data_IF_738196676847
#
_entry.id   IF_738196676847
#
_cell.length_a   1.000
_cell.length_b   1.000
_cell.length_c   1.000
_cell.angle_alpha   90.00
_cell.angle_beta   90.00
_cell.angle_gamma   90.00
#
_symmetry.space_group_name_H-M   'P 1'
#
loop_
_entity.id
_entity.type
_entity.pdbx_description
1 polymer ?
#
# COMPACT_ATOMS: atom_id res chain seq x y z
N UNK A 1 -5.45 -11.01 34.73
CA UNK A 1 -5.54 -12.44 34.42
C UNK A 1 -5.51 -11.98 32.94
N UNK A 2 -4.17 -12.81 31.94
CA UNK A 2 -4.17 -12.82 30.97
C UNK A 2 -5.55 -13.43 30.03
N UNK A 3 -6.56 -13.11 29.84
CA UNK A 3 -7.97 -13.88 29.51
C UNK A 3 -7.74 -14.85 28.40
N UNK A 4 -6.76 -14.18 27.43
CA UNK A 4 -6.35 -14.79 25.92
C UNK A 4 -5.50 -16.06 26.15
N UNK A 5 -4.46 -15.70 27.06
CA UNK A 5 -3.98 -17.34 26.86
C UNK A 5 -4.09 -18.03 27.87
N UNK A 6 -5.52 -18.62 28.36
CA UNK A 6 -6.34 -19.15 28.98
C UNK A 6 -7.45 -19.33 28.45
N UNK A 7 -7.80 -18.81 27.25
CA UNK A 7 -8.89 -19.32 26.25
C UNK A 7 -8.34 -19.77 24.94
N UNK A 8 -7.44 -19.41 24.28
CA UNK A 8 -6.63 -19.88 23.25
C UNK A 8 -5.99 -20.52 23.29
N UNK A 9 -6.35 -22.08 23.09
CA UNK A 9 -5.53 -23.31 23.63
C UNK A 9 -4.62 -23.76 22.78
N UNK A 10 -4.00 -22.85 21.14
CA UNK A 10 -3.41 -23.32 20.57
C UNK A 10 -2.18 -22.82 21.00
N UNK A 11 -0.35 -23.06 21.47
CA UNK A 11 0.36 -22.03 21.09
C UNK A 11 0.64 -20.75 19.72
N UNK A 12 0.08 -21.34 18.76
CA UNK A 12 0.62 -20.44 17.53
C UNK A 12 -0.31 -18.78 17.74
N UNK A 13 -1.58 -19.48 18.50
CA UNK A 13 -2.25 -18.15 18.65
C UNK A 13 -2.48 -17.06 19.73
N UNK A 14 -1.21 -17.25 20.43
CA UNK A 14 -0.68 -16.14 21.75
C UNK A 14 -0.57 -14.74 21.27
N UNK A 15 -1.16 -14.39 19.84
CA UNK A 15 -1.02 -13.09 19.73
C UNK A 15 -1.51 -12.41 18.38
N UNK A 16 -2.51 -11.59 18.61
CA UNK A 16 -2.91 -10.73 17.67
C UNK A 16 -2.22 -9.99 16.69
N UNK A 17 -2.53 -10.20 15.86
CA UNK A 17 -1.78 -9.10 14.91
C UNK A 17 -1.71 -7.38 14.91
N UNK A 18 -1.13 -6.61 15.34
CA UNK A 18 -1.79 -4.97 15.22
C UNK A 18 -2.21 -4.76 13.98
N UNK A 19 -3.44 -4.16 13.51
CA UNK A 19 -3.83 -3.29 12.82
C UNK A 19 -2.55 -2.57 12.35
N UNK A 20 -1.88 -1.87 11.49
CA UNK A 20 -1.00 -1.17 11.31
C UNK A 20 -1.88 -0.10 10.47
N UNK A 21 -1.64 1.19 11.36
CA UNK A 21 -2.34 2.78 10.80
C UNK A 21 -2.05 2.89 9.23
N UNK A 22 -1.14 2.53 8.63
CA UNK A 22 -0.53 3.29 7.73
C UNK A 22 -0.26 1.72 6.48
N UNK A 23 0.06 0.94 6.99
CA UNK A 23 1.04 0.22 6.21
C UNK A 23 -0.34 -1.40 5.63
N UNK A 24 -0.39 -1.14 4.37
CA UNK A 24 -1.63 -1.80 3.59
C UNK A 24 -1.16 -3.42 4.48
N UNK A 25 -0.42 -4.21 3.85
CA UNK A 25 -0.13 -5.48 4.02
C UNK A 25 -0.28 -5.84 5.91
N UNK A 26 -0.54 -4.94 6.58
CA UNK A 26 -0.61 -5.16 7.69
C UNK A 26 -2.24 -5.74 8.34
N UNK A 27 -3.21 -4.60 7.35
CA UNK A 27 -4.63 -5.09 6.75
C UNK A 27 -4.90 -6.31 6.46
N UNK A 28 -3.84 -6.95 5.27
CA UNK A 28 -3.85 -8.50 5.00
C UNK A 28 -3.67 -9.29 6.37
N UNK A 29 -2.81 -9.32 6.86
CA UNK A 29 -1.95 -10.17 7.79
C UNK A 29 -3.13 -10.05 8.74
N UNK A 30 -3.80 -8.97 9.52
CA UNK A 30 -4.56 -9.27 10.34
C UNK A 30 -6.30 -9.60 10.30
N UNK A 31 -6.74 -9.50 9.09
CA UNK A 31 -8.20 -10.45 8.62
C UNK A 31 -7.35 -11.48 8.15
N UNK A 32 -6.33 -12.12 7.40
CA UNK A 32 -6.04 -13.43 7.64
C UNK A 32 -5.66 -14.17 8.64
N UNK A 33 -5.10 -14.13 10.07
CA UNK A 33 -5.35 -14.67 11.38
C UNK A 33 -6.40 -14.52 11.59
N UNK A 34 -6.99 -13.65 11.35
CA UNK A 34 -9.04 -13.57 12.24
C UNK A 34 -9.54 -14.60 11.58
N UNK A 35 -9.69 -14.59 10.22
CA UNK A 35 -10.66 -15.31 9.13
C UNK A 35 -10.27 -16.38 8.32
N UNK A 36 -8.56 -16.50 8.31
CA UNK A 36 -7.82 -17.81 7.93
C UNK A 36 -7.36 -17.21 6.66
N UNK A 37 -7.92 -18.15 5.88
CA UNK A 37 -7.52 -17.86 3.82
C UNK A 37 -8.98 -17.66 3.08
N UNK A 38 -9.15 -17.35 1.83
CA UNK A 38 -9.93 -17.52 1.37
C UNK A 38 -10.51 -18.47 1.14
N UNK A 39 -11.69 -18.66 1.42
CA UNK A 39 -12.54 -20.31 1.41
C UNK A 39 -12.13 -21.35 2.10
N UNK A 40 -10.77 -21.04 2.84
CA UNK A 40 -10.18 -21.99 4.25
C UNK A 40 -9.95 -21.46 4.90
N UNK A 41 -10.76 -21.78 6.13
CA UNK A 41 -10.66 -21.11 7.58
C UNK A 41 -9.14 -21.77 8.61
N UNK A 42 -8.77 -22.48 7.74
CA UNK A 42 -7.56 -23.26 8.51
C UNK A 42 -6.47 -22.48 9.25
N UNK A 43 -6.46 -23.04 10.71
CA UNK A 43 -6.19 -22.46 11.69
C UNK A 43 -6.64 -20.62 11.96
N UNK A 44 -7.83 -19.93 11.57
CA UNK A 44 -8.33 -19.14 11.97
C UNK A 44 -8.35 -18.75 13.27
N UNK A 45 -7.90 -17.39 13.93
CA UNK A 45 -8.35 -17.16 15.49
C UNK A 45 -9.45 -16.68 15.44
N UNK A 46 -10.58 -16.85 14.32
CA UNK A 46 -12.01 -16.23 15.03
C UNK A 46 -12.56 -17.07 16.08
N UNK A 47 -12.78 -17.99 16.24
CA UNK A 47 -13.44 -19.20 17.44
C UNK A 47 -12.67 -18.27 18.91
N UNK A 48 -11.29 -18.39 18.54
CA UNK A 48 -10.54 -17.80 20.14
C UNK A 48 -11.05 -16.62 20.22
N UNK A 49 -11.32 -15.50 19.24
CA UNK A 49 -11.60 -14.42 19.67
C UNK A 49 -13.03 -14.01 20.14
N UNK A 50 -13.66 -14.59 19.82
CA UNK A 50 -15.56 -14.98 20.20
C UNK A 50 -15.21 -15.74 21.70
N UNK A 51 -14.28 -16.64 21.73
CA UNK A 51 -14.82 -16.86 23.16
C UNK A 51 -13.89 -15.78 24.29
N UNK A 52 -12.78 -15.65 24.12
CA UNK A 52 -12.35 -14.47 24.50
C UNK A 52 -12.95 -13.13 24.99
N UNK A 53 -13.49 -12.75 23.79
CA UNK A 53 -14.52 -11.71 24.21
C UNK A 53 -15.74 -11.93 25.05
N UNK A 54 -16.41 -13.39 24.61
CA UNK A 54 -17.25 -13.60 26.07
C UNK A 54 -16.87 -13.95 27.16
N UNK A 55 -15.46 -14.34 27.92
CA UNK A 55 -15.36 -14.31 28.74
C UNK A 55 -15.13 -13.19 29.20
N UNK A 56 -14.80 -12.39 28.37
CA UNK A 56 -14.72 -10.64 28.96
C UNK A 56 -15.98 -10.10 29.49
N UNK A 57 -17.28 -10.36 28.53
CA UNK A 57 -18.18 -9.80 28.81
C UNK A 57 -18.83 -10.63 30.36
N UNK A 58 -18.21 -11.75 30.62
CA UNK A 58 -19.19 -12.38 31.58
C UNK A 58 -18.24 -12.04 32.59
N UNK A 59 -17.24 -11.71 32.70
CA UNK A 59 -16.32 -11.41 33.48
C UNK A 59 -16.58 -10.24 34.81
N UNK A 60 -17.26 -10.91 35.98
CA UNK A 60 -17.82 -9.63 36.92
C UNK A 60 -16.31 -8.28 37.55
N UNK A 61 -15.57 -8.61 37.11
CA UNK A 61 -14.26 -7.89 37.94
C UNK A 61 -13.35 -6.92 36.53
N UNK A 62 -14.27 -7.25 35.53
CA UNK A 62 -13.58 -6.51 34.25
C UNK A 62 -14.85 -5.20 34.66
N UNK A 63 -13.92 -4.13 34.25
CA UNK A 63 -14.45 -3.02 33.60
C UNK A 63 -15.86 -2.74 32.92
N UNK A 64 -17.31 -2.28 33.46
CA UNK A 64 -17.92 -2.25 32.90
C UNK A 64 -17.83 -1.52 31.01
N UNK A 65 -17.61 -0.23 30.91
CA UNK A 65 -16.78 0.05 29.80
C UNK A 65 -16.39 -1.25 28.67
N UNK A 66 -15.62 -2.25 28.97
CA UNK A 66 -14.69 -3.32 28.20
C UNK A 66 -15.66 -4.21 28.13
N UNK A 67 -16.84 -4.54 29.05
CA UNK A 67 -18.10 -5.31 29.12
C UNK A 67 -18.61 -5.11 27.77
N UNK A 68 -19.38 -4.39 27.45
CA UNK A 68 -20.24 -3.52 26.58
C UNK A 68 -19.62 -3.39 25.50
N UNK A 69 -18.20 -2.85 25.17
CA UNK A 69 -17.80 -3.35 24.05
C UNK A 69 -17.44 -4.36 23.82
N UNK A 70 -17.06 -5.53 24.01
CA UNK A 70 -16.62 -6.97 24.00
C UNK A 70 -18.39 -7.47 23.74
N UNK A 71 -19.13 -6.68 24.40
CA UNK A 71 -20.55 -7.66 23.50
C UNK A 71 -20.87 -6.87 22.55
N UNK A 72 -20.28 -5.44 22.07
CA UNK A 72 -20.46 -4.71 20.92
C UNK A 72 -20.07 -5.64 19.51
N UNK A 73 -18.78 -5.97 19.87
CA UNK A 73 -18.01 -6.59 19.02
C UNK A 73 -18.44 -8.05 18.39
N UNK A 74 -18.85 -8.76 19.76
CA UNK A 74 -19.06 -10.24 19.66
C UNK A 74 -20.35 -9.95 18.58
N UNK A 75 -21.54 -8.69 18.81
CA UNK A 75 -22.75 -8.94 18.17
C UNK A 75 -22.43 -8.78 16.40
N UNK A 76 -21.40 -7.80 16.39
CA UNK A 76 -21.01 -7.64 14.81
C UNK A 76 -20.23 -8.85 14.55
N UNK A 77 -19.62 -9.35 15.46
CA UNK A 77 -18.94 -10.13 14.39
C UNK A 77 -19.56 -11.50 13.94
N UNK A 78 -20.28 -11.68 14.86
CA UNK A 78 -21.64 -12.53 14.71
C UNK A 78 -22.37 -12.40 13.57
N UNK A 79 -22.55 -11.25 12.46
CA UNK A 79 -23.13 -10.75 11.31
C UNK A 79 -22.79 -11.66 10.52
N UNK A 80 -23.66 -12.27 9.48
CA UNK A 80 -23.48 -12.69 7.99
C UNK A 80 -22.10 -11.51 7.03
N UNK A 81 -22.67 -10.36 7.39
CA UNK A 81 -22.63 -9.50 6.53
C UNK A 81 -21.00 -9.02 6.73
N UNK A 82 -20.46 -9.39 8.11
CA UNK A 82 -19.02 -9.28 8.42
C UNK A 82 -18.31 -10.29 7.88
N UNK A 83 -18.56 -11.40 7.88
CA UNK A 83 -17.97 -12.78 7.09
C UNK A 83 -18.12 -12.12 5.47
N UNK A 84 -19.10 -12.21 5.00
CA UNK A 84 -19.12 -11.43 3.17
C UNK A 84 -18.12 -10.63 3.34
N UNK A 85 -18.38 -9.70 4.00
CA UNK A 85 -16.88 -8.48 3.89
C UNK A 85 -15.78 -9.34 4.16
N UNK A 86 -15.79 -9.55 4.83
CA UNK A 86 -14.01 -10.32 5.31
C UNK A 86 -13.35 -11.03 4.17
N UNK A 87 -14.78 -12.11 3.74
CA UNK A 87 -14.19 -13.08 2.87
C UNK A 87 -13.93 -12.15 1.28
N UNK A 88 -14.59 -11.02 1.27
CA UNK A 88 -14.56 -10.05 0.01
C UNK A 88 -13.22 -9.77 0.02
N UNK A 89 -12.41 -9.13 1.14
CA UNK A 89 -11.14 -8.26 1.77
C UNK A 89 -10.21 -9.58 0.76
N UNK A 90 -10.34 -11.02 1.73
CA UNK A 90 -9.55 -12.15 1.79
C UNK A 90 -9.24 -12.18 0.13
N UNK A 91 -10.01 -12.08 -0.57
CA UNK A 91 -10.04 -12.65 -1.93
C UNK A 91 -9.24 -11.56 -2.63
N UNK A 92 -9.23 -10.29 -2.37
CA UNK A 92 -8.73 -9.15 -3.12
C UNK A 92 -7.17 -9.12 -2.40
N UNK A 93 -7.17 -9.44 -1.32
CA UNK A 93 -5.26 -9.81 -0.36
C UNK A 93 -4.73 -10.58 -1.53
N UNK A 94 -5.41 -11.87 -1.45
CA UNK A 94 -5.00 -12.93 -2.24
C UNK A 94 -3.68 -12.61 -2.98
N UNK A 95 -5.15 -11.31 -4.71
CA UNK A 95 -3.84 -10.62 -5.50
C UNK A 95 -2.92 -9.51 -5.42
N UNK A 96 -3.56 -9.29 -3.96
CA UNK A 96 -2.82 -7.37 -4.31
C UNK A 96 -1.41 -7.49 -3.36
N UNK A 97 -1.40 -8.80 -2.00
CA UNK A 97 -0.29 -9.08 -1.23
C UNK A 97 1.11 -9.33 -2.15
N UNK A 98 0.96 -10.12 -2.86
CA UNK A 98 2.15 -10.93 -3.87
C UNK A 98 2.62 -9.08 -4.55
N UNK A 99 1.87 -8.63 -5.25
CA UNK A 99 2.18 -7.02 -5.71
C UNK A 99 2.87 -6.21 -4.93
N UNK A 100 2.56 -6.22 -3.41
CA UNK A 100 2.66 -5.05 -2.89
C UNK A 100 3.99 -5.87 -1.88
N UNK A 101 4.03 -7.13 -1.68
CA UNK A 101 4.87 -7.59 -0.84
C UNK A 101 6.59 -7.49 -2.23
N UNK A 102 6.14 -7.90 -3.50
CA UNK A 102 7.30 -7.52 -4.40
C UNK A 102 7.60 -6.27 -4.73
N UNK A 103 6.76 -5.06 -5.06
CA UNK A 103 7.28 -3.85 -4.91
C UNK A 103 7.77 -3.08 -4.18
N UNK A 104 7.62 -3.66 -2.56
CA UNK A 104 8.88 -3.73 -1.19
C UNK A 104 10.14 -4.35 -1.25
N UNK A 105 10.46 -4.97 -2.18
CA UNK A 105 11.93 -5.51 -2.80
C UNK A 105 12.63 -4.70 -2.70
N UNK A 106 14.24 -5.11 -2.10
CA UNK A 106 15.13 -4.45 -2.58
C UNK A 106 15.85 -5.12 -3.95
N UNK A 107 15.71 -3.85 -4.89
CA UNK A 107 15.79 -4.17 -6.30
C UNK A 107 14.88 -5.01 -7.50
N UNK A 108 14.11 -4.44 -7.15
CA UNK A 108 12.48 -4.67 -7.67
C UNK A 108 13.11 -4.30 -9.35
N UNK A 109 12.61 -5.30 -10.05
CA UNK A 109 12.70 -5.06 -11.67
C UNK A 109 11.15 -4.36 -12.11
N UNK A 110 11.50 -2.75 -12.43
CA UNK A 110 10.16 -1.96 -12.81
C UNK A 110 9.01 -2.80 -13.67
N UNK A 111 9.76 -3.72 -14.92
CA UNK A 111 8.91 -3.91 -15.81
C UNK A 111 8.17 -5.43 -15.47
N UNK A 112 8.90 -6.24 -14.81
CA UNK A 112 7.97 -7.40 -14.34
C UNK A 112 7.21 -6.84 -12.87
N UNK A 113 7.51 -5.49 -11.95
CA UNK A 113 6.40 -5.17 -11.41
C UNK A 113 5.63 -4.49 -12.21
N UNK A 114 5.58 -4.19 -13.26
CA UNK A 114 4.26 -3.56 -14.23
C UNK A 114 3.38 -4.92 -14.56
N UNK A 115 4.00 -6.13 -15.10
CA UNK A 115 3.67 -7.08 -15.53
C UNK A 115 2.60 -7.96 -14.51
N UNK A 116 3.37 -8.07 -13.36
CA UNK A 116 2.27 -8.31 -11.61
C UNK A 116 0.99 -7.57 -11.73
N UNK A 117 1.33 -6.03 -11.60
CA UNK A 117 0.17 -5.52 -12.10
C UNK A 117 -0.91 -5.89 -12.80
N UNK A 118 -0.33 -5.36 -14.08
CA UNK A 118 -1.20 -5.71 -15.20
C UNK A 118 -1.85 -7.09 -15.03
N UNK A 119 -1.15 -8.59 -14.79
CA UNK A 119 -2.29 -9.70 -14.01
C UNK A 119 -3.02 -9.35 -13.08
N UNK A 120 -2.32 -8.88 -11.92
CA UNK A 120 -3.23 -8.31 -10.76
C UNK A 120 -4.67 -7.86 -11.15
N UNK A 121 -4.34 -6.70 -11.36
CA UNK A 121 -5.80 -6.15 -12.46
C UNK A 121 -6.81 -7.28 -13.50
N UNK A 122 -5.93 -7.78 -14.14
CA UNK A 122 -6.89 -8.54 -15.13
C UNK A 122 -7.36 -9.72 -14.08
N UNK A 123 -6.78 -10.40 -13.24
CA UNK A 123 -6.84 -11.09 -12.28
C UNK A 123 -8.48 -10.72 -11.09
N UNK A 124 -8.72 -9.37 -11.17
CA UNK A 124 -9.41 -8.33 -10.06
C UNK A 124 -10.83 -8.48 -11.32
N UNK A 125 -10.25 -8.06 -12.49
CA UNK A 125 -11.41 -7.77 -13.12
C UNK A 125 -12.45 -8.74 -13.38
N UNK A 126 -11.61 -9.89 -13.24
CA UNK A 126 -12.45 -11.40 -14.02
C UNK A 126 -12.98 -12.11 -12.67
N UNK A 127 -12.99 -11.10 -11.47
CA UNK A 127 -13.34 -11.23 -10.05
C UNK A 127 -14.48 -10.41 -9.78
N UNK A 128 -15.02 -9.32 -10.71
CA UNK A 128 -15.02 -8.40 -10.06
C UNK A 128 -17.15 -8.45 -9.85
N UNK A 129 -17.54 -9.51 -10.84
CA UNK A 129 -19.09 -9.77 -10.42
C UNK A 129 -19.28 -11.33 -10.15
N UNK A 130 -18.07 -11.94 -9.43
CA UNK A 130 -18.33 -13.57 -8.81
C UNK A 130 -18.37 -13.44 -7.47
N UNK A 131 -19.61 -13.10 -7.40
CA UNK A 131 -20.25 -12.64 -5.82
C UNK A 131 -20.36 -14.35 -5.40
N UNK A 132 -20.55 -15.66 -6.36
CA UNK A 132 -21.08 -16.76 -5.75
C UNK A 132 -20.07 -17.63 -5.26
N UNK A 133 -18.60 -17.41 -5.41
CA UNK A 133 -17.38 -17.52 -5.01
C UNK A 133 -17.74 -17.14 -3.56
N UNK A 134 -17.57 -16.14 -3.52
CA UNK A 134 -17.49 -15.03 -2.17
C UNK A 134 -18.69 -15.69 -1.14
N UNK A 135 -20.07 -16.30 -1.63
CA UNK A 135 -20.96 -16.92 -0.92
C UNK A 135 -20.65 -18.16 -0.11
N UNK A 136 -19.72 -19.21 -1.39
CA UNK A 136 -20.00 -19.94 -1.01
C UNK A 136 -18.54 -20.32 -0.43
N UNK A 137 -17.63 -19.71 -0.21
CA UNK A 137 -16.63 -19.24 0.71
C UNK A 137 -17.15 -19.03 2.71
N UNK A 138 -17.97 -17.71 2.17
CA UNK A 138 -18.60 -17.49 3.23
C UNK A 138 -19.20 -18.60 4.27
N UNK A 139 -20.55 -18.99 3.19
CA UNK A 139 -20.98 -20.49 4.23
C UNK A 139 -20.19 -21.91 4.09
N UNK A 140 -19.08 -21.85 3.69
CA UNK A 140 -18.03 -22.79 4.43
C UNK A 140 -17.27 -21.99 5.84
N UNK A 141 -16.97 -21.17 5.66
CA UNK A 141 -16.22 -20.35 7.06
C UNK A 141 -17.31 -20.58 8.04
N UNK A 142 -19.09 -20.36 7.73
CA UNK A 142 -19.61 -20.35 8.92
C UNK A 142 -20.50 -21.69 9.02
N UNK A 143 -20.06 -22.49 8.62
CA UNK A 143 -20.19 -24.18 8.94
C UNK A 143 -19.10 -24.33 9.75
N UNK A 144 -18.09 -23.72 9.30
CA UNK A 144 -16.74 -24.62 10.13
C UNK A 144 -16.96 -23.59 11.88
N UNK A 145 -17.54 -22.24 11.00
CA UNK A 145 -17.50 -21.43 12.63
C UNK A 145 -18.36 -22.08 14.05
N UNK A 146 -19.40 -22.42 13.24
CA UNK A 146 -20.51 -23.07 14.50
C UNK A 146 -19.85 -24.23 14.85
N UNK A 147 -19.82 -25.22 13.91
CA UNK A 147 -19.15 -26.42 14.42
C UNK A 147 -18.10 -26.18 15.17
N UNK A 148 -16.70 -25.67 15.03
CA UNK A 148 -16.12 -25.11 16.15
C UNK A 148 -16.14 -24.59 17.46
N UNK A 149 -17.13 -24.04 17.10
CA UNK A 149 -17.30 -23.30 18.73
C UNK A 149 -18.72 -23.95 19.50
N UNK A 150 -19.67 -24.74 18.94
CA UNK A 150 -20.14 -25.92 19.46
C UNK A 150 -18.96 -26.50 20.25
N UNK A 151 -17.75 -27.39 19.89
CA UNK A 151 -16.99 -28.54 20.01
C UNK A 151 -16.18 -27.73 21.20
N UNK A 152 -16.27 -26.26 21.79
CA UNK A 152 -15.35 -25.62 22.19
C UNK A 152 -16.02 -25.52 23.39
N UNK A 153 -16.79 -25.16 23.17
CA UNK A 153 -18.09 -25.10 24.70
C UNK A 153 -19.55 -25.03 24.94
N UNK A 154 -20.14 -25.91 24.95
CA UNK A 154 -21.16 -26.65 25.87
C UNK A 154 -22.30 -25.26 26.55
N UNK A 155 -21.59 -24.35 26.79
CA UNK A 155 -22.36 -23.45 27.12
C UNK A 155 -22.73 -21.88 26.96
N UNK A 156 -21.96 -21.77 25.66
CA UNK A 156 -22.05 -20.17 25.05
C UNK A 156 -23.23 -20.07 24.07
N UNK A 157 -24.39 -19.24 24.01
CA UNK A 157 -24.97 -19.37 22.87
C UNK A 157 -24.91 -18.16 21.61
N UNK A 158 -23.37 -18.92 21.13
CA UNK A 158 -22.34 -18.42 20.24
C UNK A 158 -22.76 -18.72 18.81
N UNK A 159 -23.68 -18.38 17.97
CA UNK A 159 -23.85 -18.75 16.77
C UNK A 159 -23.90 -17.89 15.62
N UNK A 160 -22.64 -18.14 14.86
CA UNK A 160 -22.85 -17.41 13.29
C UNK A 160 -23.99 -17.22 12.80
N UNK A 161 -24.47 -15.85 12.08
CA UNK A 161 -25.44 -15.76 11.36
C UNK A 161 -25.33 -16.37 9.75
N UNK A 162 -26.03 -17.36 9.35
CA UNK A 162 -25.63 -17.85 7.93
C UNK A 162 -26.86 -17.13 6.66
N UNK A 163 -27.17 -15.97 7.47
CA UNK A 163 -27.88 -15.33 6.03
C UNK A 163 -28.25 -14.15 6.61
N UNK A 164 -28.71 -12.94 5.56
CA UNK A 164 -28.81 -11.77 5.84
C UNK A 164 -29.81 -11.73 5.89
N UNK A 165 -30.15 -10.00 6.69
CA UNK A 165 -31.20 -10.02 7.23
C UNK A 165 -32.35 -9.72 6.18
N UNK A 166 -33.36 -10.13 6.23
CA UNK A 166 -34.45 -9.72 4.89
C UNK A 166 -35.31 -7.76 5.02
N UNK A 167 -34.64 -7.14 4.90
CA UNK A 167 -35.46 -6.03 4.54
C UNK A 167 -36.62 -5.86 4.01
N UNK A 168 -37.46 -4.97 5.22
CA UNK A 168 -38.52 -5.10 4.19
C UNK A 168 -39.17 -4.16 3.60
N UNK A 169 -39.18 -3.90 1.99
CA UNK A 169 -39.20 -2.64 0.99
C UNK A 169 -40.91 -2.15 2.03
N UNK A 170 -40.34 -0.90 2.08
CA UNK A 170 -41.80 0.22 2.67
C UNK A 170 -42.26 0.80 0.86
N UNK A 171 -43.74 -0.35 0.81
CA UNK A 171 -44.30 0.32 -0.31
C UNK A 171 -45.37 1.18 0.18
N UNK A 172 -44.74 3.04 -0.57
CA UNK A 172 -45.87 4.19 -0.81
C UNK A 172 -47.01 3.37 -1.22
N UNK A 173 -47.78 3.96 -1.04
CA UNK A 173 -49.13 3.62 -1.47
C UNK A 173 -49.38 4.63 -3.05
N UNK A 174 -49.59 3.90 -4.49
CA UNK A 174 -50.07 4.52 -5.21
C UNK A 174 -51.10 4.95 -5.00
N UNK A 175 -50.94 6.58 -6.11
CA UNK A 175 -52.69 6.78 -6.05
C UNK A 175 -52.92 6.51 -7.57
N UNK A 176 -54.58 6.29 -8.31
CA UNK A 176 -55.11 6.62 -9.60
C UNK A 176 -54.28 7.27 -10.47
N UNK A 177 -53.27 6.83 -11.17
CA UNK A 177 -53.21 7.42 -12.13
C UNK A 177 -51.40 7.82 -12.05
N UNK A 178 -50.79 7.89 -11.27
CA UNK A 178 -49.73 7.76 -11.29
C UNK A 178 -48.85 6.84 -11.67
N UNK A 179 -47.81 6.82 -12.44
CA UNK A 179 -46.68 5.81 -12.55
C UNK A 179 -45.51 5.10 -12.01
N UNK A 180 -46.03 3.69 -11.48
CA UNK A 180 -45.00 2.92 -10.36
C UNK A 180 -43.29 3.56 -10.66
N UNK A 181 -42.57 4.09 -9.46
CA UNK A 181 -41.57 4.27 -9.79
C UNK A 181 -40.91 2.95 -9.55
N UNK A 182 -39.37 3.13 -9.80
CA UNK A 182 -38.51 1.66 -10.06
C UNK A 182 -38.90 0.78 -8.10
N UNK A 183 -38.93 -0.12 -8.63
CA UNK A 183 -38.90 -0.99 -7.38
C UNK A 183 -37.61 -1.41 -6.78
N UNK A 184 -37.31 -0.94 -5.23
CA UNK A 184 -36.01 -1.30 -4.98
C UNK A 184 -36.13 -2.34 -5.06
N UNK A 185 -34.92 -3.18 -4.94
CA UNK A 185 -34.56 -4.30 -5.11
C UNK A 185 -34.64 -4.89 -3.42
N UNK A 186 -35.51 -5.91 -3.51
CA UNK A 186 -36.31 -6.23 -2.30
C UNK A 186 -35.37 -7.79 -1.22
N UNK A 187 -34.73 -8.34 -2.07
CA UNK A 187 -34.05 -9.00 -2.16
C UNK A 187 -32.71 -8.78 -0.74
N UNK A 188 -32.07 -9.40 0.02
CA UNK A 188 -31.02 -8.78 0.55
C UNK A 188 -30.04 -9.42 0.04
N UNK A 189 -29.81 -10.38 -0.70
CA UNK A 189 -28.50 -10.93 -1.42
C UNK A 189 -28.37 -10.24 -2.73
N UNK A 190 -28.96 -9.76 -3.57
CA UNK A 190 -29.36 -9.12 -4.61
C UNK A 190 -28.61 -7.33 -4.47
N UNK A 191 -29.20 -7.14 -2.96
CA UNK A 191 -29.17 -5.72 -2.47
C UNK A 191 -27.41 -5.86 -2.06
N UNK A 192 -26.76 -6.70 -1.21
CA UNK A 192 -25.60 -6.53 -0.58
C UNK A 192 -24.42 -7.04 -1.96
N UNK A 193 -25.24 -7.86 -2.78
CA UNK A 193 -24.32 -7.77 -4.36
C UNK A 193 -24.06 -6.32 -4.57
N UNK A 194 -25.21 -5.82 -4.73
CA UNK A 194 -25.04 -4.21 -5.60
C UNK A 194 -24.64 -3.41 -4.93
N UNK A 195 -25.00 -3.25 -3.71
CA UNK A 195 -24.66 -2.13 -2.72
C UNK A 195 -22.85 -2.48 -1.96
N UNK A 196 -22.51 -3.13 -1.89
CA UNK A 196 -21.59 -3.43 -1.12
C UNK A 196 -20.78 -4.52 -2.11
N UNK A 197 -20.90 -5.29 -2.28
CA UNK A 197 -19.63 -6.44 -3.26
C UNK A 197 -18.94 -5.35 -4.46
N UNK A 198 -20.32 -5.15 -4.72
CA UNK A 198 -20.24 -4.52 -6.40
C UNK A 198 -19.03 -2.52 -6.36
N UNK A 199 -19.56 -2.45 -5.38
CA UNK A 199 -18.83 -1.32 -5.06
C UNK A 199 -17.36 -1.14 -4.41
N UNK A 200 -17.16 -2.39 -3.67
CA UNK A 200 -15.86 -2.54 -3.37
C UNK A 200 -15.13 -2.87 -4.62
N UNK A 201 -15.74 -3.85 -5.19
CA UNK A 201 -14.57 -4.03 -6.09
C UNK A 201 -14.77 -3.55 -7.61
N UNK A 202 -15.40 -2.08 -7.68
CA UNK A 202 -15.16 -1.83 -8.69
C UNK A 202 -14.53 -0.47 -8.21
N UNK A 203 -14.33 -0.28 -6.93
CA UNK A 203 -13.11 1.15 -6.60
C UNK A 203 -12.08 0.32 -6.78
N UNK A 204 -11.63 -0.96 -6.03
CA UNK A 204 -10.67 -1.33 -5.94
C UNK A 204 -9.82 -1.73 -7.43
N UNK A 205 -11.05 -1.70 -8.53
CA UNK A 205 -10.19 -2.20 -9.73
C UNK A 205 -10.25 -1.26 -10.44
N UNK A 206 -10.97 0.11 -10.09
CA UNK A 206 -10.80 1.28 -11.19
C UNK A 206 -9.63 1.99 -10.42
N UNK A 207 -9.17 2.03 -9.09
CA UNK A 207 -8.28 2.08 -8.47
C UNK A 207 -6.84 1.88 -9.16
N UNK A 208 -7.07 0.81 -9.20
CA UNK A 208 -5.48 -0.30 -9.68
C UNK A 208 -5.27 0.36 -11.24
N UNK A 209 -6.66 0.90 -11.72
CA UNK A 209 -6.25 0.70 -13.07
C UNK A 209 -6.09 2.33 -13.23
N UNK A 210 -6.61 3.46 -12.52
CA UNK A 210 -6.08 4.57 -12.75
C UNK A 210 -4.54 4.83 -12.14
N UNK A 211 -4.24 4.14 -11.17
CA UNK A 211 -3.05 4.48 -10.64
C UNK A 211 -1.95 4.11 -11.55
N UNK A 212 -2.10 2.48 -11.89
CA UNK A 212 -1.18 2.19 -12.83
C UNK A 212 -0.99 1.43 -14.24
N UNK A 213 -2.13 1.57 -14.67
CA UNK A 213 -1.64 0.99 -16.23
C UNK A 213 -2.14 2.07 -16.96
N UNK A 214 -2.64 3.35 -16.55
CA UNK A 214 -2.34 4.75 -17.64
C UNK A 214 -1.14 5.00 -17.94
N UNK A 215 -0.30 4.47 -17.11
CA UNK A 215 1.50 4.60 -17.75
C UNK A 215 2.11 3.83 -18.17
N UNK A 216 1.46 2.37 -18.32
CA UNK A 216 2.26 1.51 -18.95
C UNK A 216 3.33 1.37 -19.96
N UNK A 217 3.04 2.59 -20.82
CA UNK A 217 3.86 2.35 -22.07
C UNK A 217 5.33 3.36 -21.59
N UNK A 218 5.00 4.39 -20.61
CA UNK A 218 6.06 4.64 -19.76
C UNK A 218 7.06 3.68 -18.87
N UNK A 219 6.41 2.77 -18.32
CA UNK A 219 7.02 1.88 -17.67
C UNK A 219 8.02 0.37 -18.58
N UNK A 220 7.04 0.67 -19.77
CA UNK A 220 7.97 -0.64 -21.03
C UNK A 220 9.24 0.33 -21.55
N UNK A 221 9.09 1.96 -21.48
CA UNK A 221 10.31 2.41 -21.93
C UNK A 221 11.43 2.77 -20.86
N UNK A 222 11.10 3.19 -19.67
CA UNK A 222 11.97 3.42 -18.01
C UNK A 222 12.63 2.13 -18.31
N UNK A 223 11.88 1.30 -18.45
CA UNK A 223 12.88 -0.34 -18.46
C UNK A 223 14.15 -0.56 -19.51
N UNK A 224 14.17 0.39 -20.40
CA UNK A 224 15.31 0.37 -21.78
C UNK A 224 16.21 0.69 -21.11
N UNK A 225 16.26 1.60 -19.79
CA UNK A 225 17.32 2.20 -18.79
C UNK A 225 18.01 0.99 -18.12
N UNK A 226 17.30 0.12 -17.54
CA UNK A 226 18.11 -0.99 -17.03
C UNK A 226 18.92 -1.65 -17.38
N UNK A 227 20.46 -1.30 -17.21
CA UNK A 227 21.62 -1.65 -17.69
C UNK A 227 21.98 -3.26 -17.74
N UNK A 228 20.83 -3.98 -17.33
CA UNK A 228 20.94 -5.84 -17.56
C UNK A 228 20.27 -5.73 -18.66
N UNK A 229 19.44 -4.97 -19.88
CA UNK A 229 19.03 -4.95 -20.95
C UNK A 229 18.99 -4.31 -21.96
N UNK A 230 21.16 -3.73 -21.52
CA UNK A 230 21.88 -3.39 -23.14
C UNK A 230 21.82 -4.41 -23.74
N UNK A 231 22.48 -5.51 -22.90
CA UNK A 231 22.47 -6.99 -24.42
C UNK A 231 21.22 -6.65 -25.61
N UNK A 232 20.00 -6.66 -25.15
CA UNK A 232 18.92 -6.70 -26.12
C UNK A 232 18.86 -5.37 -26.73
N UNK A 233 19.33 -4.24 -25.65
CA UNK A 233 19.15 -2.59 -26.77
C UNK A 233 20.25 -2.96 -27.58
N UNK A 234 21.34 -3.32 -27.52
CA UNK A 234 22.06 -3.17 -28.70
C UNK A 234 22.12 -4.41 -29.92
N UNK A 235 20.97 -5.58 -29.64
CA UNK A 235 20.46 -5.81 -30.48
C UNK A 235 19.30 -5.35 -31.47
N UNK A 236 18.79 -4.05 -31.20
CA UNK A 236 17.56 -3.09 -31.74
C UNK A 236 18.53 -1.71 -32.47
N UNK A 237 19.83 -2.23 -32.52
CA UNK A 237 20.76 -1.00 -33.33
C UNK A 237 20.41 -1.43 -34.83
N UNK A 238 19.76 -2.31 -35.61
CA UNK A 238 18.82 -2.10 -36.41
C UNK A 238 17.51 -2.09 -36.83
N UNK A 239 16.87 -1.02 -35.35
CA UNK A 239 15.84 -0.41 -35.51
C UNK A 239 15.08 -0.93 -34.45
N UNK A 240 14.99 0.40 -33.80
CA UNK A 240 13.97 0.21 -32.42
C UNK A 240 12.65 0.07 -32.81
N UNK A 241 11.54 -0.72 -32.25
CA UNK A 241 10.12 -0.60 -32.34
C UNK A 241 9.72 0.37 -32.34
N UNK A 242 8.62 0.16 -33.13
CA UNK A 242 8.27 1.97 -33.75
C UNK A 242 7.55 3.00 -32.37
N UNK A 243 7.17 1.91 -31.69
CA UNK A 243 6.60 2.65 -30.35
C UNK A 243 8.01 2.74 -29.21
N UNK A 244 8.90 3.03 -29.23
CA UNK A 244 9.60 2.61 -28.44
C UNK A 244 10.22 3.95 -27.63
N UNK A 245 10.49 4.46 -26.60
CA UNK A 245 10.70 5.49 -25.85
C UNK A 245 10.15 6.92 -26.35
N UNK A 246 8.81 6.86 -27.14
CA UNK A 246 7.62 7.64 -27.47
C UNK A 246 7.19 8.08 -26.15
N UNK A 247 6.77 7.64 -25.20
CA UNK A 247 6.03 8.20 -23.99
C UNK A 247 7.19 8.67 -23.38
N UNK A 248 8.34 8.30 -23.31
CA UNK A 248 9.43 8.74 -22.44
C UNK A 248 9.73 10.72 -22.93
N UNK A 249 10.01 10.17 -24.31
CA UNK A 249 10.47 11.39 -25.26
C UNK A 249 9.47 12.31 -24.90
N UNK A 250 7.96 12.24 -24.93
CA UNK A 250 7.16 13.38 -24.54
C UNK A 250 7.56 13.71 -23.02
N UNK A 251 7.11 12.89 -22.03
CA UNK A 251 7.79 12.89 -20.77
C UNK A 251 8.94 14.00 -20.61
N UNK A 252 10.32 13.88 -21.61
CA UNK A 252 11.12 14.73 -21.66
C UNK A 252 11.08 16.14 -22.03
N UNK A 253 10.57 16.24 -23.44
CA UNK A 253 10.67 17.81 -24.11
C UNK A 253 10.01 18.82 -23.22
N UNK A 254 9.27 19.08 -22.11
CA UNK A 254 9.14 19.82 -21.14
C UNK A 254 10.00 20.57 -21.02
N UNK A 255 11.55 19.45 -20.56
CA UNK A 255 12.52 19.93 -20.09
C UNK A 255 13.71 20.00 -20.69
N UNK A 256 13.61 19.49 -22.19
CA UNK A 256 14.77 19.67 -23.17
C UNK A 256 13.65 19.59 -24.59
N UNK A 257 14.14 20.42 -25.50
CA UNK A 257 13.21 20.44 -26.50
C UNK A 257 14.16 19.57 -27.72
N UNK A 258 15.51 19.09 -27.20
CA UNK A 258 16.60 18.38 -27.89
C UNK A 258 15.82 16.82 -28.07
N UNK A 259 15.19 16.69 -26.60
CA UNK A 259 14.90 15.15 -25.58
C UNK A 259 13.55 14.31 -26.73
N UNK A 260 14.11 14.39 -28.11
CA UNK A 260 13.45 13.89 -29.39
C UNK A 260 13.64 12.15 -29.62
N UNK A 261 12.39 11.37 -29.59
CA UNK A 261 12.72 9.83 -29.91
C UNK A 261 13.90 9.27 -30.40
N UNK A 262 14.78 10.12 -32.14
CA UNK A 262 15.73 9.38 -32.23
C UNK A 262 17.12 9.96 -31.59
N UNK A 263 17.15 11.26 -31.33
CA UNK A 263 18.18 11.28 -30.93
C UNK A 263 18.45 10.67 -28.93
N UNK A 264 17.56 10.23 -28.53
CA UNK A 264 17.33 9.44 -26.99
C UNK A 264 17.86 7.70 -27.23
N UNK A 265 17.33 7.31 -28.65
CA UNK A 265 17.25 6.02 -29.01
C UNK A 265 18.66 6.17 -29.29
N UNK A 266 19.50 6.85 -30.03
CA UNK A 266 20.88 6.93 -30.79
C UNK A 266 21.87 6.85 -29.16
N UNK A 267 21.66 7.91 -28.29
CA UNK A 267 22.06 8.13 -26.96
C UNK A 267 22.33 6.45 -26.27
N UNK A 268 21.17 6.31 -26.07
CA UNK A 268 20.92 4.82 -25.88
C UNK A 268 21.81 3.43 -25.85
N UNK A 269 21.72 3.29 -27.42
CA UNK A 269 22.70 2.17 -28.17
C UNK A 269 23.60 2.66 -28.01
N UNK A 270 24.84 3.82 -27.98
CA UNK A 270 26.05 4.01 -27.67
C UNK A 270 26.25 4.06 -26.27
N UNK A 271 25.61 4.34 -25.04
CA UNK A 271 25.69 4.00 -24.07
C UNK A 271 25.55 2.11 -23.59
N UNK A 272 24.65 2.02 -24.60
CA UNK A 272 24.87 0.13 -24.38
C UNK A 272 25.92 -0.95 -25.09
N UNK A 273 26.20 0.01 -26.05
CA UNK A 273 27.61 -0.66 -26.50
C UNK A 273 29.21 -0.21 -25.61
N UNK A 274 28.51 0.60 -25.21
CA UNK A 274 30.13 1.24 -24.01
C UNK A 274 30.15 0.67 -22.77
N UNK A 275 29.07 0.02 -22.34
CA UNK A 275 28.63 0.15 -20.75
C UNK A 275 29.49 -1.13 -20.78
N UNK A 276 29.48 -2.08 -21.36
CA UNK A 276 30.85 -3.21 -21.11
C UNK A 276 32.18 -2.67 -20.43
N UNK A 277 32.71 -1.67 -21.04
CA UNK A 277 33.72 -0.87 -21.08
C UNK A 277 33.83 -0.02 -19.72
N UNK A 278 32.70 0.94 -19.60
CA UNK A 278 32.40 2.03 -18.09
C UNK A 278 32.12 0.89 -17.00
N UNK A 279 31.69 -0.16 -16.84
CA UNK A 279 31.68 -0.91 -15.80
C UNK A 279 33.04 -1.36 -15.16
N UNK A 280 34.00 -1.46 -15.91
CA UNK A 280 35.00 -1.95 -15.33
C UNK A 280 35.94 -0.75 -14.20
N UNK A 281 35.52 0.36 -14.03
CA UNK A 281 36.11 1.28 -12.75
C UNK A 281 35.79 0.62 -11.85
N UNK A 282 36.48 1.25 -10.83
CA UNK A 282 36.34 0.56 -9.45
C UNK A 282 35.62 2.15 -8.98
N UNK A 283 34.33 1.47 -7.93
CA UNK A 283 33.61 2.79 -7.51
C UNK A 283 34.15 2.70 -5.88
N UNK A 284 34.20 4.06 -5.31
CA UNK A 284 34.19 4.32 -4.12
C UNK A 284 33.12 3.87 -3.11
N UNK A 285 32.63 3.17 -2.20
CA UNK A 285 31.40 2.36 -1.78
C UNK A 285 30.54 4.43 -1.20
N UNK A 286 29.65 3.72 -1.52
CA UNK A 286 28.22 5.05 -1.53
C UNK A 286 27.80 4.56 -0.65
N UNK A 287 26.96 5.43 -0.09
CA UNK A 287 25.70 5.30 1.32
C UNK A 287 24.45 5.87 0.38
N UNK A 288 23.58 4.65 0.13
CA UNK A 288 22.18 5.39 -0.08
C UNK A 288 21.47 5.18 1.34
N UNK A 289 20.80 6.28 1.15
CA UNK A 289 20.08 6.25 2.04
C UNK A 289 18.91 5.23 1.97
N UNK A 290 18.43 4.13 3.00
CA UNK A 290 17.56 3.06 2.56
C UNK A 290 17.44 2.97 4.81
N UNK A 291 16.30 3.36 4.70
CA UNK A 291 15.85 2.28 6.28
C UNK A 291 15.77 1.21 6.36
N UNK A 292 15.63 0.50 7.09
CA UNK A 292 15.36 -0.80 7.20
C UNK A 292 14.71 -0.99 8.74
N UNK A 293 13.79 -1.81 8.64
CA UNK A 293 12.72 -2.29 9.50
C UNK A 293 13.36 -2.73 10.63
N UNK A 294 13.52 -1.97 11.65
CA UNK A 294 13.72 -2.50 13.18
C UNK A 294 12.78 -4.00 13.60
N UNK A 295 12.84 -4.79 14.81
CA UNK A 295 12.29 -6.35 14.93
C UNK A 295 11.39 -5.84 16.03
N UNK A 296 10.33 -6.52 15.87
CA UNK A 296 9.34 -6.47 16.18
C UNK A 296 8.17 -5.66 17.26
N UNK A 297 9.24 -5.77 18.24
CA UNK A 297 8.81 -5.42 19.84
C UNK A 297 9.66 -4.23 20.32
N UNK A 298 10.24 -3.38 19.61
CA UNK A 298 10.39 -1.98 20.35
C UNK A 298 9.96 -0.57 19.96
N UNK A 299 9.44 0.07 20.91
CA UNK A 299 9.58 1.50 20.56
C UNK A 299 9.83 1.91 19.67
N UNK A 300 9.89 2.40 18.24
CA UNK A 300 10.73 2.25 17.29
C UNK A 300 11.12 3.79 16.80
N UNK A 301 12.34 4.07 17.21
CA UNK A 301 13.40 5.19 16.73
C UNK A 301 13.48 4.77 15.55
N UNK A 302 13.18 4.94 14.06
CA UNK A 302 13.42 4.76 12.77
C UNK A 302 14.88 5.09 12.55
N UNK A 303 15.76 4.43 13.08
CA UNK A 303 17.15 4.65 12.35
C UNK A 303 17.09 5.00 10.69
N UNK A 304 18.08 6.04 10.38
CA UNK A 304 18.07 6.34 9.01
C UNK A 304 19.32 5.30 9.13
N UNK A 305 19.13 4.10 8.53
CA UNK A 305 20.21 2.95 8.06
C UNK A 305 20.68 3.36 6.97
N UNK A 306 21.93 3.54 6.26
CA UNK A 306 22.88 4.10 5.54
C UNK A 306 23.00 2.40 4.33
N UNK A 307 22.69 1.94 4.00
CA UNK A 307 22.93 0.56 3.00
C UNK A 307 24.01 0.98 2.44
N UNK A 308 25.25 0.41 2.45
CA UNK A 308 26.11 0.70 1.59
C UNK A 308 25.31 -0.54 -0.11
N UNK A 309 25.34 0.27 -0.91
CA UNK A 309 25.42 -0.42 -2.25
C UNK A 309 26.97 -1.47 -2.82
N UNK A 310 26.48 -2.51 -2.30
CA UNK A 310 27.71 -3.30 -2.69
C UNK A 310 27.71 -3.65 -4.35
N UNK A 311 28.20 -2.08 -5.12
CA UNK A 311 28.79 -1.85 -6.82
C UNK A 311 28.25 -2.98 -7.35
N UNK A 312 26.68 -3.40 -7.58
CA UNK A 312 26.17 -4.75 -8.11
C UNK A 312 26.25 -3.90 -9.92
N UNK A 313 27.16 -2.60 -9.57
CA UNK A 313 27.26 -2.44 -11.71
C UNK A 313 25.98 -3.05 -12.27
N UNK A 314 25.00 -2.95 -12.04
CA UNK A 314 23.69 -3.76 -13.19
C UNK A 314 22.33 -2.80 -12.30
N UNK A 315 22.68 -1.90 -11.95
CA UNK A 315 21.17 -1.18 -11.05
C UNK A 315 21.34 -0.02 -12.11
N UNK A 316 20.08 0.97 -12.60
CA UNK A 316 19.81 2.36 -12.80
C UNK A 316 20.77 3.66 -12.08
N UNK A 317 20.68 3.61 -10.63
CA UNK A 317 21.40 4.24 -9.74
C UNK A 317 22.71 3.96 -10.30
N UNK A 318 23.43 2.78 -9.78
CA UNK A 318 24.98 2.60 -10.60
C UNK A 318 25.10 3.64 -11.68
N UNK A 319 24.30 3.32 -12.68
CA UNK A 319 24.54 3.44 -14.11
C UNK A 319 24.77 5.00 -13.86
N UNK A 320 23.74 5.60 -13.43
CA UNK A 320 23.50 7.10 -13.68
C UNK A 320 24.46 7.87 -12.55
N UNK A 321 25.35 7.16 -11.55
CA UNK A 321 26.70 7.51 -10.74
C UNK A 321 27.54 7.14 -12.12
N UNK A 322 28.18 6.12 -12.61
CA UNK A 322 29.22 5.67 -13.40
C UNK A 322 29.09 7.21 -14.31
N UNK A 323 27.91 7.08 -14.90
CA UNK A 323 27.96 8.98 -15.88
C UNK A 323 28.23 9.98 -15.55
N UNK A 324 27.68 10.25 -14.07
CA UNK A 324 28.51 11.16 -13.68
C UNK A 324 29.67 11.53 -13.16
N UNK A 325 30.46 10.01 -12.87
CA UNK A 325 32.04 10.30 -12.46
C UNK A 325 32.38 10.67 -13.40
N UNK A 326 32.39 9.78 -14.65
CA UNK A 326 32.81 10.47 -16.15
C UNK A 326 32.23 11.78 -17.08
N UNK A 327 31.37 12.44 -16.22
CA UNK A 327 30.88 13.88 -16.20
C UNK A 327 30.49 13.59 -18.27
N UNK A 328 29.78 12.23 -18.47
CA UNK A 328 29.23 12.24 -19.79
C UNK A 328 27.92 12.65 -19.74
N UNK A 329 27.05 12.84 -18.48
CA UNK A 329 25.85 13.18 -19.04
C UNK A 329 25.68 14.87 -19.32
N UNK A 330 26.51 15.62 -19.14
CA UNK A 330 26.57 17.04 -19.39
C UNK A 330 27.23 17.14 -21.23
N UNK A 331 27.76 16.11 -21.42
CA UNK A 331 28.15 16.65 -23.08
C UNK A 331 27.99 15.83 -23.95
N UNK A 332 28.50 14.22 -23.54
CA UNK A 332 27.79 12.87 -24.50
C UNK A 332 26.20 12.14 -24.59
N UNK A 333 25.92 12.22 -23.19
CA UNK A 333 24.81 11.69 -23.06
C UNK A 333 23.59 12.59 -22.08
N UNK A 334 23.42 13.83 -22.70
CA UNK A 334 22.64 14.69 -21.68
C UNK A 334 21.31 14.30 -21.67
N UNK A 335 20.71 13.83 -22.77
CA UNK A 335 19.27 13.25 -22.97
C UNK A 335 18.94 12.00 -22.18
N UNK A 336 20.03 11.11 -21.98
CA UNK A 336 19.90 10.20 -21.25
C UNK A 336 20.15 10.26 -19.73
N UNK A 337 20.91 11.38 -19.51
CA UNK A 337 20.96 11.92 -18.26
C UNK A 337 19.93 12.24 -17.59
N UNK A 338 19.14 13.41 -18.22
CA UNK A 338 17.58 13.87 -18.05
C UNK A 338 16.88 12.55 -18.04
N UNK A 339 16.94 11.19 -18.42
CA UNK A 339 15.81 10.38 -18.67
C UNK A 339 16.45 9.67 -16.96
N UNK A 340 18.02 9.48 -16.97
CA UNK A 340 17.78 8.72 -15.94
C UNK A 340 17.54 10.02 -14.40
N UNK A 341 17.56 10.69 -14.72
CA UNK A 341 16.94 12.16 -13.63
C UNK A 341 15.77 11.35 -13.02
N UNK A 342 14.53 11.62 -14.24
CA UNK A 342 13.66 11.39 -14.81
C UNK A 342 13.23 10.25 -13.82
N UNK A 343 13.52 9.21 -14.14
CA UNK A 343 13.63 7.74 -13.85
C UNK A 343 13.74 7.98 -12.37
N UNK A 344 15.34 8.42 -11.59
CA UNK A 344 15.42 8.34 -10.30
C UNK A 344 14.69 9.47 -9.19
N UNK A 345 13.39 10.34 -10.10
CA UNK A 345 12.94 11.22 -9.10
C UNK A 345 11.03 10.76 -9.28
N UNK A 346 10.71 9.17 -10.06
CA UNK A 346 9.30 8.34 -9.99
C UNK A 346 9.06 8.12 -8.55
N UNK A 347 8.19 8.44 -7.68
CA UNK A 347 7.47 8.12 -6.95
C UNK A 347 7.54 6.19 -6.93
N UNK A 348 7.41 5.61 -7.98
CA UNK A 348 7.10 4.47 -8.03
C UNK A 348 8.27 3.82 -8.10
N UNK A 349 9.37 4.34 -7.67
CA UNK A 349 10.93 3.71 -7.55
C UNK A 349 11.28 4.14 -6.18
N UNK A 350 10.22 4.68 -5.59
CA UNK A 350 10.85 5.11 -3.80
C UNK A 350 10.21 5.04 -2.66
N UNK A 351 10.77 3.41 -2.48
CA UNK A 351 9.72 3.32 -1.24
C UNK A 351 10.17 4.53 0.30
N UNK A 352 10.39 5.59 -0.36
CA UNK A 352 10.44 6.35 0.88
C UNK A 352 9.47 7.50 1.22
N UNK A 353 8.71 6.88 0.03
CA UNK A 353 7.12 8.19 0.42
C UNK A 353 6.05 7.09 1.29
N UNK A 354 5.99 5.80 1.27
CA UNK A 354 5.55 4.91 1.89
C UNK A 354 6.01 5.05 3.63
N UNK A 355 6.87 5.54 3.52
CA UNK A 355 8.17 6.20 5.24
C UNK A 355 7.71 7.50 5.26
N UNK A 356 7.58 8.27 4.09
CA UNK A 356 6.80 9.25 4.82
C UNK A 356 5.56 9.56 5.68
N UNK A 357 4.54 8.56 5.02
CA UNK A 357 3.58 8.01 5.49
C UNK A 357 3.39 7.39 6.85
N UNK A 358 4.28 7.19 7.12
CA UNK A 358 5.01 6.44 8.83
C UNK A 358 5.34 7.43 9.75
N UNK A 359 5.78 8.62 8.79
CA UNK A 359 6.29 10.08 10.05
C UNK A 359 5.12 10.72 10.35
N UNK A 360 4.02 10.03 9.53
CA UNK A 360 2.59 11.11 9.65
C UNK A 360 2.32 10.60 11.09
N UNK A 361 2.66 9.34 11.19
CA UNK A 361 1.98 8.77 12.82
C UNK A 361 2.66 9.51 13.85
N UNK A 362 3.74 10.19 14.09
CA UNK A 362 4.34 11.14 14.80
C UNK A 362 3.78 12.10 14.48
N UNK A 363 3.52 13.05 13.24
CA UNK A 363 2.88 14.44 14.08
C UNK A 363 1.71 14.01 14.14
N UNK A 364 0.53 13.04 13.96
CA UNK A 364 -0.73 13.25 14.04
C UNK A 364 -0.38 11.99 15.18
N UNK A 365 -0.64 12.82 16.54
CA UNK A 365 -0.98 12.14 17.51
C UNK A 365 -2.22 12.25 18.44
N UNK A 366 -2.51 11.70 19.66
CA UNK A 366 -4.33 11.84 20.38
C UNK A 366 -4.36 13.31 20.35
N UNK A 367 -3.17 14.14 20.56
CA UNK A 367 -3.31 15.83 20.89
C UNK A 367 -3.19 16.33 19.65
N UNK A 368 -2.71 15.85 18.77
CA UNK A 368 -2.83 16.62 17.14
C UNK A 368 -3.76 16.22 16.42
N UNK A 369 -4.85 15.72 16.60
CA UNK A 369 -5.46 15.01 15.57
C UNK A 369 -6.30 15.90 14.54
N UNK A 370 -6.58 17.49 14.74
CA UNK A 370 -7.28 18.19 14.14
C UNK A 370 -5.95 19.27 13.58
N UNK A 371 -5.10 19.21 12.99
CA UNK A 371 -4.26 19.89 12.51
C UNK A 371 -5.16 20.42 11.30
N UNK A 372 -4.66 21.69 10.64
CA UNK A 372 -5.11 21.95 9.31
C UNK A 372 -4.17 21.42 8.46
N UNK A 373 -4.16 21.49 7.07
CA UNK A 373 -3.96 20.66 6.01
C UNK A 373 -2.45 21.54 5.81
N UNK A 374 -2.20 22.89 5.94
CA UNK A 374 -0.98 23.47 5.50
C UNK A 374 -0.15 23.37 6.87
N UNK A 375 -0.18 23.46 8.37
CA UNK A 375 0.56 22.71 9.50
C UNK A 375 0.97 21.16 8.98
N UNK A 376 0.41 20.38 8.86
CA UNK A 376 0.47 19.28 8.54
C UNK A 376 1.37 18.96 7.76
N UNK A 377 1.37 20.15 6.23
CA UNK A 377 2.45 19.57 4.84
C UNK A 377 3.85 20.02 5.65
N UNK A 378 3.61 21.46 6.61
CA UNK A 378 5.17 22.11 7.11
C UNK A 378 5.58 21.10 7.83
N UNK A 379 4.79 20.33 8.95
CA UNK A 379 5.37 19.45 9.86
C UNK A 379 6.15 18.08 9.27
N UNK A 380 5.09 17.72 7.75
CA UNK A 380 5.89 16.54 7.28
C UNK A 380 7.09 16.71 6.41
N UNK A 381 7.20 17.94 5.79
CA UNK A 381 8.33 18.66 5.09
C UNK A 381 9.35 18.54 6.64
N UNK A 382 8.95 18.81 7.55
CA UNK A 382 10.37 19.23 8.19
C UNK A 382 10.66 17.90 8.94
N UNK A 383 9.88 17.19 9.46
CA UNK A 383 10.07 15.41 9.79
C UNK A 383 11.07 14.87 8.66
N UNK A 384 10.49 14.92 6.80
CA UNK A 384 11.06 14.28 6.31
C UNK A 384 12.41 14.64 5.66
N UNK A 385 12.68 15.83 5.65
CA UNK A 385 14.08 16.88 5.42
C UNK A 385 14.45 17.07 6.88
N UNK A 386 15.16 16.36 7.61
CA UNK A 386 16.08 16.78 8.98
C UNK A 386 17.47 17.28 8.74
N UNK A 387 17.83 16.80 7.63
CA UNK A 387 19.54 17.43 6.83
C UNK A 387 18.98 18.77 6.53
N UNK A 388 17.71 19.32 5.91
CA UNK A 388 17.76 20.46 5.42
C UNK A 388 17.57 21.38 6.34
N UNK A 389 16.86 20.91 7.40
CA UNK A 389 16.70 22.00 8.98
C UNK A 389 17.94 21.99 9.70
N UNK A 390 18.58 20.91 9.81
CA UNK A 390 20.12 21.22 10.07
C UNK A 390 20.96 22.44 9.43
N UNK A 391 20.54 22.35 8.69
CA UNK A 391 21.70 23.23 7.80
C UNK A 391 20.99 24.84 7.47
N UNK A 392 19.85 24.85 8.36
CA UNK A 392 19.50 26.27 8.72
C UNK A 392 19.54 26.94 9.83
N UNK A 393 20.03 28.52 9.93
CA UNK A 393 20.36 28.89 10.93
C UNK A 393 19.37 29.29 11.63
N UNK A 394 19.46 29.17 13.13
CA UNK A 394 19.05 29.19 14.15
C UNK A 394 18.48 30.58 14.78
N UNK A 395 19.38 31.40 14.64
CA UNK A 395 19.80 32.52 14.95
C UNK A 395 18.39 33.26 13.96
N UNK A 396 18.79 33.24 12.51
CA UNK A 396 17.97 33.75 11.40
C UNK A 396 16.56 33.57 11.42
N UNK A 397 16.10 32.15 11.80
CA UNK A 397 14.51 31.59 12.54
C UNK A 397 14.15 32.90 13.43
N UNK A 398 14.74 32.84 14.47
CA UNK A 398 14.83 33.41 15.73
C UNK A 398 14.20 35.15 14.77
N UNK A 399 15.06 35.53 14.10
CA UNK A 399 14.72 36.99 14.03
C UNK A 399 13.80 37.09 13.11
N UNK A 400 13.31 36.06 12.33
CA UNK A 400 11.97 36.10 11.00
C UNK A 400 10.97 35.50 11.77
N UNK A 401 11.10 35.20 13.50
CA UNK A 401 9.60 34.94 14.04
C UNK A 401 9.42 35.90 15.22
N UNK A 402 10.30 36.70 15.79
CA UNK A 402 10.29 38.15 15.96
C UNK A 402 10.07 39.25 15.25
N UNK A 403 10.02 39.46 13.96
CA UNK A 403 9.60 40.28 13.23
C UNK A 403 7.89 40.33 13.30
N UNK A 404 7.57 38.99 13.14
CA UNK A 404 6.18 39.06 12.75
C UNK A 404 5.63 39.45 14.15
N UNK A 405 5.95 40.08 15.16
CA UNK A 405 4.92 41.01 16.05
C UNK A 405 5.94 41.34 17.21
N UNK A 406 5.47 42.79 17.51
CA UNK A 406 6.70 43.20 18.68
C UNK A 406 6.96 43.01 19.71
N UNK A 407 5.29 42.04 20.35
CA UNK A 407 5.99 41.05 21.57
C UNK A 407 6.90 40.20 21.64
N UNK A 408 7.00 39.55 20.14
CA UNK A 408 8.01 38.15 20.06
C UNK A 408 9.01 39.61 20.32
N UNK A 409 9.09 40.36 19.49
CA UNK A 409 10.49 40.63 19.09
C UNK A 409 11.14 40.96 20.29
N UNK A 410 10.47 41.84 21.13
CA UNK A 410 11.38 42.30 22.68
C UNK A 410 11.59 40.79 23.20
N UNK A 411 10.83 39.34 23.16
CA UNK A 411 11.24 38.92 24.03
C UNK A 411 12.59 37.24 23.74
N UNK A 412 12.37 38.12 22.03
CA UNK A 412 13.46 36.92 21.27
C UNK A 412 14.67 37.28 20.50
N UNK A 413 14.79 38.74 20.99
CA UNK A 413 15.94 39.38 20.44
C UNK A 413 16.18 40.75 21.27
N UNK A 414 16.65 40.01 22.66
CA UNK A 414 17.04 41.13 23.71
C UNK A 414 18.68 40.78 23.82
#
# INVERSE_FOLDING_TARGET
>A
MNIWEKESKDPRHRRLAPIGETRWWSKDVAVTKVFGSFGKPDNALYVDVLHTLSAIQHGQTINATARVNARGYITQLLRYETILTAQIFLRIFQVTSPVSKYLQKSGMDILTAHRMIVAAETQLKDMTRDFEKVKTAAATFVQWANNQTEEQSEETELEVEAALPQKRGRKKKTMPGEMSKDEAVTDAETSYKIDVHNQIMDTVTGSMHQRFLKNGTLYADLALLDPKRFSQVTSYAGGFPEAALQELSKCLLPFDDRATVAKLQSELISLAGQWNRLKTSVFEEYTTKTTEAGPEDAEYEAEMVYKKCSSCKDCPLCCYRILKQYNLLTDAYHIIGLAYRFLLTLSVTQVACERSFSTLKFIKNRLRSSLSQQNLESFMLMATQPDVLKMLDSDQIIDGVAEKSELLQKLLIQ
#
